data_IF_770096139414
#
_entry.id   IF_770096139414
#
_cell.length_a   1.000
_cell.length_b   1.000
_cell.length_c   1.000
_cell.angle_alpha   90.00
_cell.angle_beta   90.00
_cell.angle_gamma   90.00
#
_symmetry.space_group_name_H-M   'P 1'
#
loop_
_entity.id
_entity.type
_entity.pdbx_description
1 polymer ?
#
# COMPACT_ATOMS: atom_id res chain seq x y z
N UNK A 1 -2.68 -3.57 -29.69
CA UNK A 1 -3.44 -3.80 -28.80
C UNK A 1 -3.94 -2.42 -27.59
N UNK A 2 -5.12 -2.40 -27.05
CA UNK A 2 -6.18 -1.62 -26.58
C UNK A 2 -6.30 -1.76 -24.86
N UNK A 3 -6.02 -1.01 -24.33
CA UNK A 3 -6.14 -1.18 -22.80
C UNK A 3 -7.51 0.32 -22.38
N UNK A 4 -8.86 -0.38 -21.87
CA UNK A 4 -9.57 0.57 -21.19
C UNK A 4 -9.46 0.89 -20.11
N UNK A 5 -8.70 1.93 -19.49
CA UNK A 5 -8.01 2.21 -18.31
C UNK A 5 -8.78 2.95 -17.54
N UNK A 6 -9.84 2.79 -16.62
CA UNK A 6 -10.98 3.27 -15.73
C UNK A 6 -9.34 3.93 -14.97
N UNK A 7 -10.17 5.44 -14.83
CA UNK A 7 -9.88 6.82 -14.47
C UNK A 7 -10.37 7.25 -13.48
N UNK A 8 -9.64 7.25 -12.49
CA UNK A 8 -9.79 8.21 -10.70
C UNK A 8 -9.00 7.95 -10.62
N UNK A 9 -8.98 9.12 -9.24
CA UNK A 9 -7.93 9.61 -8.72
C UNK A 9 -6.90 8.50 -7.75
N UNK A 10 -5.91 8.13 -8.22
CA UNK A 10 -5.32 6.95 -7.58
C UNK A 10 -3.96 7.39 -7.68
N UNK A 11 -3.02 6.76 -7.00
CA UNK A 11 -1.66 6.42 -6.41
C UNK A 11 -1.15 5.89 -7.93
N UNK A 12 -0.36 6.20 -8.58
CA UNK A 12 0.13 5.26 -9.57
C UNK A 12 -0.21 5.82 -10.96
N UNK A 13 -1.40 6.25 -10.95
CA UNK A 13 -1.96 6.87 -12.28
C UNK A 13 -1.37 7.29 -13.61
N UNK A 14 -0.77 8.49 -12.75
CA UNK A 14 0.27 9.13 -14.10
C UNK A 14 1.51 8.43 -14.30
N UNK A 15 2.40 7.92 -13.33
CA UNK A 15 3.33 6.93 -13.43
C UNK A 15 3.25 5.59 -14.16
N UNK A 16 2.07 5.05 -14.26
CA UNK A 16 1.77 3.94 -15.60
C UNK A 16 1.00 4.53 -16.83
N UNK A 17 0.12 5.33 -16.76
CA UNK A 17 0.20 6.28 -18.00
C UNK A 17 1.81 6.65 -18.85
N UNK A 18 2.66 7.26 -17.51
CA UNK A 18 3.78 7.29 -18.93
C UNK A 18 4.48 6.58 -18.98
N UNK A 19 4.92 4.84 -18.21
CA UNK A 19 4.82 3.85 -18.71
C UNK A 19 4.46 3.44 -20.15
N UNK A 20 2.85 3.61 -20.28
CA UNK A 20 2.19 3.15 -21.19
C UNK A 20 2.67 4.14 -22.63
N UNK A 21 3.06 5.16 -22.61
CA UNK A 21 3.53 6.38 -23.57
C UNK A 21 4.85 5.86 -24.06
N UNK A 22 5.81 5.37 -22.63
CA UNK A 22 7.12 5.05 -23.50
C UNK A 22 7.10 4.01 -24.13
N UNK A 23 6.49 2.54 -23.91
CA UNK A 23 6.24 2.03 -24.16
C UNK A 23 5.55 1.96 -25.85
N UNK A 24 4.82 3.22 -25.77
CA UNK A 24 4.79 3.32 -27.88
C UNK A 24 5.52 3.75 -28.68
N UNK A 25 6.23 4.97 -27.45
CA UNK A 25 7.50 5.40 -28.10
C UNK A 25 8.46 5.11 -28.19
N UNK A 26 8.32 3.47 -27.91
CA UNK A 26 9.66 2.49 -28.63
C UNK A 26 8.94 1.27 -29.36
N UNK A 27 8.04 2.08 -29.92
CA UNK A 27 7.47 1.43 -31.58
C UNK A 27 6.27 0.42 -31.65
N UNK A 28 6.04 0.07 -30.40
CA UNK A 28 5.02 -0.90 -29.93
C UNK A 28 3.77 -0.85 -30.08
N UNK A 29 2.85 -1.06 -30.96
CA UNK A 29 1.34 -0.59 -30.77
C UNK A 29 0.13 -1.17 -29.31
N UNK A 30 0.30 -0.20 -28.38
CA UNK A 30 -0.28 0.26 -27.12
C UNK A 30 -1.19 1.36 -27.54
N UNK A 31 -2.47 1.44 -27.41
CA UNK A 31 -3.49 2.20 -27.56
C UNK A 31 -4.16 2.27 -26.02
N UNK A 32 -3.81 3.41 -25.30
CA UNK A 32 -5.04 3.29 -23.69
C UNK A 32 -5.70 4.39 -24.10
N UNK A 33 -7.27 3.97 -24.04
CA UNK A 33 -8.57 4.94 -23.36
C UNK A 33 -8.61 5.19 -21.99
N UNK A 34 -8.97 6.29 -21.73
CA UNK A 34 -9.47 6.71 -20.60
C UNK A 34 -11.03 6.65 -20.25
N UNK A 35 -11.31 5.81 -19.35
CA UNK A 35 -12.72 5.83 -19.05
C UNK A 35 -12.66 6.37 -17.36
N UNK A 36 -14.11 7.18 -17.51
CA UNK A 36 -14.30 8.19 -16.49
C UNK A 36 -14.71 6.79 -15.15
N UNK A 37 -13.61 7.00 -13.84
CA UNK A 37 -14.62 6.13 -12.54
C UNK A 37 -14.63 6.70 -11.65
N UNK A 38 -15.40 6.23 -10.53
CA UNK A 38 -15.44 7.02 -9.26
C UNK A 38 -14.63 5.70 -8.53
N UNK A 39 -13.94 6.07 -7.34
CA UNK A 39 -13.30 4.55 -6.32
C UNK A 39 -14.92 4.70 -5.63
N UNK A 40 -15.38 3.42 -5.49
CA UNK A 40 -16.40 3.33 -4.81
C UNK A 40 -17.05 1.87 -4.76
N UNK A 41 -17.04 1.78 -3.15
CA UNK A 41 -17.12 0.14 -2.69
C UNK A 41 -18.49 -0.39 -3.18
N UNK A 42 -19.50 0.42 -4.36
CA UNK A 42 -20.61 -0.25 -4.58
C UNK A 42 -20.14 -1.79 -5.41
N UNK A 43 -21.20 -2.83 -5.74
CA UNK A 43 -21.15 -4.02 -5.44
C UNK A 43 -21.46 -4.17 -6.74
N UNK A 44 -22.75 -3.11 -7.19
CA UNK A 44 -23.94 -3.03 -8.62
C UNK A 44 -24.22 -2.08 -8.44
N UNK A 45 -24.31 -1.44 -9.49
CA UNK A 45 -24.74 -0.04 -10.12
C UNK A 45 -25.65 -0.52 -11.53
N UNK A 46 -26.77 -0.31 -11.41
CA UNK A 46 -27.00 -1.04 -13.01
C UNK A 46 -26.80 -0.02 -13.51
N UNK A 47 -26.73 1.06 -14.01
CA UNK A 47 -26.77 2.39 -14.65
C UNK A 47 -25.55 2.47 -14.97
N UNK A 48 -24.43 2.36 -14.30
CA UNK A 48 -22.89 2.27 -14.62
C UNK A 48 -22.65 0.74 -15.30
N UNK A 49 -23.32 -0.36 -15.01
CA UNK A 49 -22.88 -1.41 -15.74
C UNK A 49 -23.70 -1.38 -17.17
N UNK A 50 -24.48 -0.80 -17.11
CA UNK A 50 -25.55 -0.60 -19.03
C UNK A 50 -24.55 0.35 -19.55
N UNK A 51 -24.15 0.95 -19.07
CA UNK A 51 -22.93 2.20 -19.70
C UNK A 51 -21.49 1.69 -20.42
N UNK A 52 -21.16 1.14 -19.23
CA UNK A 52 -19.76 0.37 -19.01
C UNK A 52 -19.52 -0.90 -20.41
N UNK A 53 -20.74 -1.69 -19.76
CA UNK A 53 -20.86 -2.81 -21.11
C UNK A 53 -20.93 -1.88 -22.74
N UNK A 54 -21.89 -1.19 -22.94
CA UNK A 54 -21.91 -0.35 -23.82
C UNK A 54 -20.82 0.08 -24.92
N UNK A 55 -19.93 0.90 -24.04
CA UNK A 55 -18.37 1.32 -23.86
C UNK A 55 -17.64 0.17 -24.26
N UNK A 56 -17.63 -1.20 -23.61
CA UNK A 56 -16.95 -2.43 -23.86
C UNK A 56 -17.35 -2.88 -25.16
N UNK A 57 -18.41 -3.07 -25.70
CA UNK A 57 -18.93 -2.91 -26.89
C UNK A 57 -18.38 -2.37 -28.07
N UNK A 58 -18.21 -1.03 -27.80
CA UNK A 58 -17.84 0.48 -28.71
C UNK A 58 -16.50 0.12 -28.77
N UNK A 59 -15.59 0.31 -27.51
CA UNK A 59 -14.50 0.46 -27.60
C UNK A 59 -13.46 -0.92 -28.45
N UNK A 60 -13.95 -1.86 -28.02
CA UNK A 60 -13.53 -3.46 -28.20
C UNK A 60 -12.04 -3.32 -27.48
N UNK A 61 -12.05 -3.14 -26.48
CA UNK A 61 -10.72 -3.11 -25.86
C UNK A 61 -9.95 -4.42 -25.35
N UNK A 62 -8.95 -4.92 -25.44
CA UNK A 62 -8.23 -6.55 -25.50
C UNK A 62 -8.44 -6.24 -23.83
N UNK A 63 -8.40 -5.35 -23.15
CA UNK A 63 -8.61 -5.62 -21.14
C UNK A 63 -8.66 -4.33 -20.49
N UNK A 64 -9.85 -4.81 -19.78
CA UNK A 64 -9.87 -2.83 -18.69
C UNK A 64 -9.11 -2.84 -17.45
N UNK A 65 -8.13 -2.09 -17.55
CA UNK A 65 -7.15 -1.71 -16.35
C UNK A 65 -7.72 -0.84 -15.39
N UNK A 66 -7.47 -1.53 -13.63
CA UNK A 66 -8.03 -0.26 -12.97
C UNK A 66 -6.67 -0.53 -12.30
N UNK A 67 -6.46 0.68 -10.92
CA UNK A 67 -5.43 0.39 -9.81
C UNK A 67 -6.63 0.03 -8.59
N UNK A 68 -6.76 -1.17 -7.87
CA UNK A 68 -7.30 -1.94 -6.74
C UNK A 68 -8.81 -2.76 -7.77
N UNK A 69 -9.01 -3.49 -7.47
CA UNK A 69 -9.59 -4.63 -7.71
C UNK A 69 -11.11 -4.18 -7.43
N UNK A 70 -12.27 -4.24 -8.54
CA UNK A 70 -13.66 -3.97 -8.37
C UNK A 70 -14.62 -5.14 -8.76
N UNK A 71 -15.73 -5.53 -7.64
CA UNK A 71 -15.92 -6.42 -8.23
C UNK A 71 -17.27 -5.88 -9.41
N UNK A 72 -17.68 -5.08 -9.27
CA UNK A 72 -18.83 -3.83 -10.03
C UNK A 72 -17.79 -4.59 -11.64
N UNK A 73 -16.71 -4.18 -11.71
CA UNK A 73 -15.55 -4.10 -12.99
C UNK A 73 -15.66 -5.41 -13.78
N UNK A 74 -15.33 -6.74 -12.55
CA UNK A 74 -15.32 -7.90 -12.86
C UNK A 74 -16.56 -8.47 -12.78
N UNK A 75 -17.97 -7.73 -12.52
CA UNK A 75 -19.14 -8.38 -13.27
C UNK A 75 -19.41 -8.05 -14.67
N UNK A 76 -18.71 -6.50 -15.04
CA UNK A 76 -19.59 -6.13 -16.14
C UNK A 76 -18.30 -7.13 -17.65
N UNK A 77 -17.13 -7.26 -16.90
CA UNK A 77 -16.52 -7.53 -17.96
C UNK A 77 -16.32 -9.25 -18.14
N UNK A 78 -16.73 -10.11 -17.38
CA UNK A 78 -17.24 -11.26 -17.70
C UNK A 78 -18.80 -11.49 -17.81
N UNK A 79 -19.50 -10.78 -17.76
CA UNK A 79 -20.65 -10.58 -18.28
C UNK A 79 -20.23 -10.57 -20.14
N UNK A 80 -19.56 -9.23 -20.80
CA UNK A 80 -18.97 -9.16 -22.00
C UNK A 80 -17.93 -9.65 -22.57
N UNK A 81 -17.33 -10.37 -22.01
CA UNK A 81 -16.67 -11.66 -22.09
C UNK A 81 -14.94 -10.83 -22.55
N UNK A 82 -14.99 -9.85 -21.52
CA UNK A 82 -13.88 -8.57 -22.09
C UNK A 82 -12.62 -8.88 -20.29
N UNK A 83 -11.42 -9.60 -20.96
CA UNK A 83 -10.27 -9.42 -20.02
C UNK A 83 -10.02 -8.48 -19.17
N UNK A 84 -10.35 -8.23 -17.41
CA UNK A 84 -10.36 -7.25 -16.67
C UNK A 84 -9.11 -7.67 -15.67
N UNK A 85 -8.27 -6.74 -15.59
CA UNK A 85 -6.96 -6.57 -14.62
C UNK A 85 -7.00 -5.45 -14.17
N UNK A 86 -6.34 -5.76 -12.83
CA UNK A 86 -6.23 -4.96 -11.68
C UNK A 86 -5.21 -4.98 -10.80
N UNK A 87 -4.71 -3.91 -10.55
CA UNK A 87 -3.40 -4.18 -9.79
C UNK A 87 -3.56 -3.13 -8.33
N UNK A 88 -3.22 -4.19 -7.43
CA UNK A 88 -3.84 -3.56 -5.99
C UNK A 88 -2.83 -3.45 -5.22
N UNK A 89 -2.84 -1.85 -4.65
CA UNK A 89 -1.42 -1.35 -3.72
C UNK A 89 -2.24 -1.08 -2.24
N UNK A 90 -3.79 -1.29 -2.19
CA UNK A 90 -4.26 -1.09 -0.62
C UNK A 90 -4.19 -2.64 0.04
N UNK A 91 -3.95 -2.31 0.65
CA UNK A 91 -4.12 -4.12 2.37
C UNK A 91 -4.34 -3.39 3.57
N UNK A 92 -5.28 -3.68 4.08
CA UNK A 92 -6.21 -5.06 3.35
C UNK A 92 -7.42 -4.11 1.69
N UNK A 93 -7.56 -5.03 1.41
CA UNK A 93 -8.44 -4.78 0.08
C UNK A 93 -9.54 -5.79 -0.04
N UNK A 94 -11.03 -5.28 0.67
CA UNK A 94 -11.97 -5.75 1.13
C UNK A 94 -12.64 -6.77 -0.23
N UNK A 95 -12.57 -5.67 -1.08
CA UNK A 95 -13.21 -6.32 -2.24
C UNK A 95 -12.97 -7.43 -3.13
N UNK A 96 -11.26 -7.84 -2.50
CA UNK A 96 -10.67 -9.43 -3.01
C UNK A 96 -11.33 -10.54 -2.15
N UNK A 97 -12.28 -10.15 -1.84
CA UNK A 97 -12.88 -11.33 -1.32
C UNK A 97 -13.90 -11.33 -1.56
N UNK A 98 -14.90 -10.61 -2.54
CA UNK A 98 -15.65 -11.06 -3.63
C UNK A 98 -15.75 -11.79 -4.17
N UNK A 99 -17.07 -12.86 -4.18
CA UNK A 99 -16.93 -14.37 -5.47
C UNK A 99 -16.46 -14.37 -6.57
N UNK A 100 -16.82 -12.45 -7.22
CA UNK A 100 -16.59 -12.19 -8.32
C UNK A 100 -15.04 -12.50 -8.57
N UNK A 101 -14.21 -12.39 -7.83
CA UNK A 101 -12.70 -12.52 -8.12
C UNK A 101 -12.37 -13.74 -8.78
N UNK A 102 -12.99 -14.74 -8.61
CA UNK A 102 -12.76 -16.16 -9.31
C UNK A 102 -13.46 -16.05 -10.71
N UNK A 103 -13.80 -15.04 -11.33
CA UNK A 103 -14.04 -14.71 -12.79
C UNK A 103 -13.12 -15.17 -13.75
N UNK A 104 -13.35 -15.99 -14.68
CA UNK A 104 -12.37 -16.22 -15.52
C UNK A 104 -11.50 -15.08 -16.51
N UNK A 105 -12.57 -14.22 -16.52
CA UNK A 105 -12.16 -13.24 -17.07
C UNK A 105 -10.62 -12.35 -15.82
N UNK A 106 -11.01 -12.42 -14.61
CA UNK A 106 -9.84 -11.67 -14.34
C UNK A 106 -8.05 -12.08 -13.92
N UNK A 107 -7.23 -10.85 -13.95
CA UNK A 107 -6.05 -10.59 -13.77
C UNK A 107 -6.13 -10.15 -12.35
N UNK A 108 -5.54 -10.88 -11.50
CA UNK A 108 -6.07 -9.32 -10.26
C UNK A 108 -4.43 -9.43 -9.62
N UNK A 109 -3.55 -8.76 -9.47
CA UNK A 109 -2.00 -8.52 -9.16
C UNK A 109 -2.15 -7.56 -7.88
N UNK A 110 -1.89 -8.62 -7.23
CA UNK A 110 -1.51 -7.85 -5.47
C UNK A 110 0.15 -7.97 -5.21
N UNK A 111 0.19 -7.13 -4.38
CA UNK A 111 1.62 -6.61 -3.77
C UNK A 111 2.48 -7.31 -2.64
N UNK A 112 1.30 -8.15 -1.79
CA UNK A 112 1.66 -8.79 -0.43
C UNK A 112 1.45 -10.54 -0.81
N UNK A 113 3.01 -11.12 -0.92
CA UNK A 113 2.97 -12.16 -0.97
C UNK A 113 2.16 -13.34 -0.37
N UNK A 114 1.83 -13.06 0.66
CA UNK A 114 1.48 -13.61 1.81
C UNK A 114 -0.35 -13.92 1.94
N UNK A 115 -0.83 -12.43 1.37
CA UNK A 115 -2.29 -12.29 0.21
C UNK A 115 -2.33 -13.16 -0.73
N UNK A 116 -1.20 -13.42 -1.89
CA UNK A 116 -1.26 -14.22 -2.88
C UNK A 116 -1.18 -15.58 -2.37
N UNK A 117 -0.37 -16.07 -1.87
CA UNK A 117 -0.15 -17.25 -1.13
C UNK A 117 -1.39 -17.86 -0.50
N UNK A 118 -2.32 -17.08 -0.07
CA UNK A 118 -4.19 -17.10 0.55
C UNK A 118 -4.49 -17.53 -0.45
N UNK A 119 -4.93 -16.72 -1.50
CA UNK A 119 -6.01 -17.03 -3.03
C UNK A 119 -5.36 -18.59 -3.42
N UNK A 120 -3.66 -18.51 -3.45
CA UNK A 120 -3.77 -19.79 -4.64
C UNK A 120 -3.39 -20.78 -3.61
N UNK A 121 -3.22 -20.87 -2.27
CA UNK A 121 -3.50 -22.36 -1.84
C UNK A 121 -5.05 -22.69 -1.51
N UNK A 122 -5.70 -21.71 -1.75
CA UNK A 122 -7.69 -22.00 -2.12
C UNK A 122 -7.65 -22.64 -3.39
N UNK A 123 -6.93 -22.47 -4.63
CA UNK A 123 -7.23 -22.78 -5.57
C UNK A 123 -7.92 -21.80 -6.80
N UNK A 124 -7.41 -20.62 -6.04
CA UNK A 124 -8.39 -19.61 -7.07
C UNK A 124 -7.03 -18.92 -8.18
N UNK A 125 -6.79 -19.01 -9.54
CA UNK A 125 -6.10 -19.11 -10.33
C UNK A 125 -6.13 -17.38 -11.08
N UNK A 126 -6.90 -16.87 -10.37
CA UNK A 126 -7.29 -14.98 -11.48
C UNK A 126 -6.22 -14.13 -10.20
N UNK A 127 -5.50 -14.45 -9.61
CA UNK A 127 -5.02 -13.94 -8.67
C UNK A 127 -2.95 -14.04 -8.70
N UNK A 128 -2.22 -13.07 -9.16
CA UNK A 128 -1.09 -13.05 -9.59
C UNK A 128 -0.31 -12.01 -8.51
N UNK A 129 1.16 -12.31 -7.73
CA UNK A 129 2.12 -11.65 -7.33
C UNK A 129 2.52 -11.14 -8.27
N UNK A 130 2.61 -9.83 -7.98
CA UNK A 130 3.65 -8.40 -8.45
C UNK A 130 4.05 -7.25 -7.57
N UNK A 131 5.13 -7.24 -7.49
CA UNK A 131 5.26 -6.03 -6.15
C UNK A 131 5.33 -4.76 -6.59
N UNK A 132 5.08 -3.71 -5.91
CA UNK A 132 4.71 -2.29 -6.96
C UNK A 132 6.08 -1.74 -7.17
N UNK A 133 6.13 -0.18 -8.05
CA UNK A 133 6.87 0.44 -8.49
C UNK A 133 6.99 1.73 -8.38
N UNK A 134 7.90 1.99 -8.78
CA UNK A 134 8.90 3.76 -9.26
C UNK A 134 8.45 4.64 -10.05
N UNK A 135 8.26 5.61 -10.69
CA UNK A 135 8.52 6.14 -11.97
C UNK A 135 10.19 7.07 -11.43
N UNK A 136 11.30 6.27 -11.59
CA UNK A 136 12.08 6.52 -11.52
C UNK A 136 12.60 7.99 -12.17
N UNK A 137 12.07 7.47 -13.36
CA UNK A 137 12.48 8.69 -14.63
C UNK A 137 12.10 9.89 -14.66
N UNK A 138 10.82 9.81 -14.10
CA UNK A 138 10.10 11.23 -13.37
C UNK A 138 10.59 11.46 -12.09
N UNK A 139 11.14 10.86 -11.20
CA UNK A 139 11.90 11.09 -10.06
C UNK A 139 12.77 11.72 -10.07
N UNK A 140 13.84 11.09 -11.04
CA UNK A 140 15.33 11.97 -11.31
C UNK A 140 15.33 12.71 -11.94
N UNK A 141 14.54 13.52 -12.71
CA UNK A 141 14.19 14.65 -13.56
C UNK A 141 13.76 16.08 -12.35
N UNK A 142 13.41 15.47 -11.06
CA UNK A 142 13.09 16.29 -10.23
C UNK A 142 14.16 16.99 -9.57
N UNK A 143 14.72 18.13 -9.89
CA UNK A 143 15.92 18.47 -9.53
C UNK A 143 15.81 19.60 -7.95
N UNK A 144 16.66 19.25 -6.71
CA UNK A 144 16.72 19.81 -5.59
C UNK A 144 16.98 21.12 -5.59
N UNK A 145 16.80 22.31 -5.90
CA UNK A 145 17.21 24.11 -5.68
C UNK A 145 17.61 24.02 -4.20
N UNK A 146 18.15 25.06 -4.09
CA UNK A 146 18.19 25.66 -2.94
C UNK A 146 17.41 26.26 -2.17
N UNK A 147 16.40 26.34 -2.59
CA UNK A 147 14.83 26.61 -2.04
C UNK A 147 13.80 25.18 -1.64
N UNK A 148 14.17 24.97 -2.63
CA UNK A 148 13.46 23.12 -2.31
C UNK A 148 14.00 22.16 -0.96
N UNK A 149 15.60 22.43 -0.84
CA UNK A 149 15.95 21.64 -0.09
C UNK A 149 15.74 22.86 1.36
N UNK A 150 16.21 23.85 1.37
CA UNK A 150 15.73 24.65 2.14
C UNK A 150 14.60 24.46 2.96
N UNK A 151 12.95 23.89 2.36
CA UNK A 151 12.07 24.05 2.68
C UNK A 151 11.83 22.81 2.95
N UNK A 152 12.32 21.49 2.63
CA UNK A 152 12.06 19.90 2.47
C UNK A 152 13.00 19.56 3.61
N UNK A 153 14.05 19.93 3.90
CA UNK A 153 15.27 19.52 4.63
C UNK A 153 14.95 18.86 5.99
N UNK A 154 15.14 17.75 6.38
CA UNK A 154 15.17 17.13 7.57
C UNK A 154 15.75 16.40 8.06
N UNK A 155 16.44 15.77 9.29
CA UNK A 155 16.97 15.05 10.22
C UNK A 155 16.27 13.41 9.70
N UNK A 156 15.27 13.68 10.20
CA UNK A 156 14.49 12.33 10.01
C UNK A 156 12.79 12.20 9.93
N UNK A 157 12.30 11.85 8.94
CA UNK A 157 11.12 12.17 8.57
C UNK A 157 10.37 11.07 8.23
N UNK A 158 8.92 10.71 8.13
CA UNK A 158 7.40 10.27 8.02
C UNK A 158 6.50 10.70 7.23
N UNK A 159 6.36 10.72 6.02
CA UNK A 159 4.93 11.33 5.34
C UNK A 159 4.28 9.94 5.34
N UNK A 160 3.31 10.08 5.86
CA UNK A 160 1.57 9.19 6.26
C UNK A 160 0.63 9.69 7.00
N UNK A 161 -0.12 8.58 7.09
CA UNK A 161 -1.23 8.40 8.11
C UNK A 161 -0.80 8.24 9.56
N UNK A 162 -1.23 8.86 10.39
CA UNK A 162 -1.20 8.32 11.82
C UNK A 162 -2.83 7.42 12.24
N UNK A 163 -3.78 7.51 11.15
CA UNK A 163 -4.74 7.20 11.67
C UNK A 163 -5.68 7.18 13.39
N UNK A 164 -5.54 8.77 13.10
CA UNK A 164 -5.56 9.49 14.75
C UNK A 164 -7.25 9.72 14.23
N UNK A 165 -7.73 9.85 13.58
CA UNK A 165 -9.10 10.04 12.64
C UNK A 165 -10.06 9.99 14.60
N UNK A 166 -10.67 11.20 14.72
CA UNK A 166 -11.19 11.14 16.04
C UNK A 166 -12.72 9.88 15.70
N UNK A 167 -12.69 9.69 15.19
CA UNK A 167 -14.14 8.01 14.98
C UNK A 167 -13.05 6.78 14.14
N UNK A 168 -11.88 6.23 14.46
CA UNK A 168 -11.37 4.94 14.49
C UNK A 168 -12.97 4.05 14.95
N UNK A 169 -12.22 2.79 13.99
CA UNK A 169 -13.22 1.86 14.48
C UNK A 169 -13.06 1.24 15.69
N UNK A 170 -11.54 1.07 15.71
CA UNK A 170 -11.52 0.66 17.35
C UNK A 170 -12.12 1.75 18.74
N UNK A 171 -12.21 2.82 18.86
CA UNK A 171 -12.14 3.77 19.77
C UNK A 171 -13.97 4.22 19.74
N UNK A 172 -14.57 3.61 18.54
CA UNK A 172 -15.61 3.51 18.52
C UNK A 172 -16.12 2.19 19.33
N UNK A 173 -15.42 1.29 19.12
CA UNK A 173 -15.88 -0.20 19.88
C UNK A 173 -15.72 -0.37 21.28
N UNK A 174 -14.38 -0.13 21.43
CA UNK A 174 -14.01 -0.02 23.07
C UNK A 174 -14.61 0.73 23.98
N UNK A 175 -15.71 1.54 23.67
CA UNK A 175 -16.22 2.22 24.66
C UNK A 175 -17.62 1.16 25.07
N UNK A 176 -18.08 0.49 24.20
CA UNK A 176 -18.68 -0.27 24.50
C UNK A 176 -18.43 -1.69 24.73
N UNK A 177 -17.11 -2.15 24.40
CA UNK A 177 -17.13 -3.69 25.27
C UNK A 177 -17.37 -4.18 26.19
N UNK A 178 -17.47 -4.96 26.43
CA UNK A 178 -16.98 -5.57 28.20
C UNK A 178 -16.16 -5.31 29.08
N UNK A 179 -15.77 -5.90 30.38
CA UNK A 179 -14.33 -5.16 30.63
C UNK A 179 -13.65 -7.19 30.29
N UNK A 180 -13.82 -7.85 29.56
CA UNK A 180 -12.74 -9.18 29.60
C UNK A 180 -12.57 -8.86 28.19
N UNK A 181 -13.23 -8.90 27.21
CA UNK A 181 -12.87 -8.33 25.60
C UNK A 181 -12.41 -7.39 25.68
N UNK A 182 -12.38 -6.64 26.42
CA UNK A 182 -11.08 -5.02 25.82
C UNK A 182 -10.24 -5.41 26.71
N UNK A 183 -10.07 -6.38 27.75
CA UNK A 183 -8.52 -6.68 28.67
C UNK A 183 -7.98 -7.57 27.39
N UNK A 184 -8.59 -8.37 26.94
CA UNK A 184 -8.32 -9.37 26.33
C UNK A 184 -7.19 -8.64 25.02
N UNK A 185 -8.35 -7.83 23.96
CA UNK A 185 -7.65 -7.25 22.59
C UNK A 185 -6.74 -6.24 23.60
N UNK A 186 -6.58 -5.84 24.41
CA UNK A 186 -5.33 -4.62 24.69
C UNK A 186 -4.35 -5.28 24.71
N UNK A 187 -4.00 -6.90 25.73
CA UNK A 187 -3.46 -7.88 25.76
C UNK A 187 -2.89 -8.05 24.55
N UNK A 188 -3.84 -8.50 23.43
CA UNK A 188 -3.35 -8.90 21.99
C UNK A 188 -2.94 -8.13 21.36
N UNK A 189 -3.17 -6.54 21.49
CA UNK A 189 -2.40 -5.34 20.92
C UNK A 189 -0.87 -5.53 21.30
N UNK A 190 -1.31 -5.08 22.87
CA UNK A 190 0.43 -5.35 23.26
C UNK A 190 1.32 -6.05 22.76
N UNK A 191 0.97 -7.83 22.89
CA UNK A 191 1.65 -8.78 22.01
C UNK A 191 1.93 -8.14 20.50
N UNK A 192 1.23 -8.02 19.47
CA UNK A 192 1.27 -8.10 18.63
C UNK A 192 2.56 -6.69 18.15
N UNK A 193 2.43 -5.91 19.02
CA UNK A 193 3.58 -4.85 18.60
C UNK A 193 4.96 -5.14 19.19
N UNK A 194 5.18 -6.18 20.21
CA UNK A 194 6.26 -7.14 20.07
C UNK A 194 6.88 -7.97 19.42
N UNK A 195 6.22 -8.47 17.81
CA UNK A 195 6.35 -9.61 17.39
C UNK A 195 6.24 -8.80 15.63
N UNK A 196 7.19 -8.43 14.74
CA UNK A 196 7.33 -8.44 13.18
C UNK A 196 7.56 -9.49 12.66
N UNK A 197 7.25 -9.22 11.16
CA UNK A 197 7.22 -10.62 10.39
C UNK A 197 5.93 -11.62 10.95
N UNK A 198 5.01 -11.46 11.73
CA UNK A 198 3.94 -12.59 11.72
C UNK A 198 2.87 -11.73 12.62
N UNK A 199 1.63 -11.40 11.86
CA UNK A 199 0.35 -10.91 12.11
C UNK A 199 -0.78 -11.95 12.81
N UNK A 200 -0.92 -12.56 14.46
CA UNK A 200 -1.39 -13.49 14.89
C UNK A 200 -2.83 -13.43 15.38
N UNK A 201 -2.64 -11.79 14.61
CA UNK A 201 -4.53 -10.78 14.95
C UNK A 201 -5.90 -11.97 15.13
N UNK A 202 -6.01 -12.47 13.84
CA UNK A 202 -6.64 -12.83 13.32
C UNK A 202 -7.39 -13.98 13.77
N UNK A 203 -5.88 -14.95 14.08
CA UNK A 203 -5.98 -16.41 14.66
C UNK A 203 -6.31 -16.35 16.14
N UNK A 204 -5.58 -15.14 16.85
CA UNK A 204 -5.88 -15.21 18.14
C UNK A 204 -7.35 -14.67 18.58
N UNK A 205 -8.64 -14.17 17.65
CA UNK A 205 -9.83 -13.66 17.91
C UNK A 205 -10.23 -15.59 18.13
N UNK A 206 -10.80 -15.88 19.36
CA UNK A 206 -11.41 -16.40 19.33
C UNK A 206 -13.16 -16.21 19.04
N UNK A 207 -14.21 -17.46 19.28
CA UNK A 207 -15.79 -16.81 19.31
C UNK A 207 -16.50 -16.15 20.33
N UNK A 208 -15.93 -16.43 21.35
CA UNK A 208 -16.32 -15.52 22.62
C UNK A 208 -16.09 -13.84 22.04
N UNK A 209 -14.90 -13.26 22.17
CA UNK A 209 -14.27 -12.25 21.98
C UNK A 209 -15.10 -11.36 20.53
N UNK A 210 -15.15 -12.45 19.44
CA UNK A 210 -15.78 -12.48 18.43
C UNK A 210 -16.86 -11.57 18.70
N UNK A 211 -17.75 -12.77 19.57
CA UNK A 211 -19.09 -12.13 19.94
C UNK A 211 -19.37 -11.16 20.70
N UNK A 212 -17.70 -10.74 21.61
CA UNK A 212 -17.95 -9.27 22.17
C UNK A 212 -18.25 -8.42 21.22
N UNK A 213 -16.88 -7.88 20.34
CA UNK A 213 -17.24 -7.08 19.52
C UNK A 213 -18.03 -7.01 18.44
N UNK A 214 -18.33 -8.33 17.92
CA UNK A 214 -20.04 -7.52 17.26
C UNK A 214 -21.17 -7.45 18.21
N UNK A 215 -21.08 -7.26 19.16
CA UNK A 215 -22.16 -6.80 20.28
C UNK A 215 -21.89 -5.15 20.11
N UNK A 216 -20.95 -5.10 20.56
CA UNK A 216 -20.01 -3.74 20.95
C UNK A 216 -20.17 -2.54 19.34
N UNK A 217 -20.13 -3.22 18.68
CA UNK A 217 -20.14 -2.64 17.18
C UNK A 217 -19.95 -3.50 15.64
N UNK A 218 -21.15 -4.35 15.39
CA UNK A 218 -21.61 -5.16 14.33
C UNK A 218 -21.03 -4.54 13.20
N UNK A 219 -20.26 -5.65 12.73
CA UNK A 219 -19.42 -6.03 11.00
C UNK A 219 -20.36 -6.65 10.67
N UNK A 220 -20.87 -5.92 9.60
CA UNK A 220 -21.31 -7.24 8.24
C UNK A 220 -20.92 -7.26 7.11
N UNK A 221 -20.27 -8.68 6.86
CA UNK A 221 -19.78 -9.20 5.50
C UNK A 221 -21.20 -8.57 4.58
N UNK A 222 -20.55 -8.24 3.08
CA UNK A 222 -21.10 -7.63 1.90
C UNK A 222 -21.64 -8.87 1.65
N UNK A 223 -22.39 -8.96 1.09
CA UNK A 223 -23.62 -9.90 0.62
C UNK A 223 -22.94 -10.73 -0.12
N UNK A 224 -21.77 -9.98 -1.30
CA UNK A 224 -21.16 -11.25 -2.42
C UNK A 224 -19.71 -11.14 -1.80
N UNK A 225 -19.44 -10.83 -0.23
CA UNK A 225 -18.26 -11.65 0.61
C UNK A 225 -17.72 -12.65 1.07
N UNK A 226 -17.21 -13.30 1.03
CA UNK A 226 -17.11 -14.48 1.77
C UNK A 226 -15.81 -14.49 2.83
N UNK A 227 -15.20 -12.96 3.73
CA UNK A 227 -14.64 -12.67 4.35
C UNK A 227 -15.33 -13.22 5.50
N UNK A 228 -14.81 -13.69 6.28
CA UNK A 228 -15.16 -14.17 7.94
C UNK A 228 -15.02 -12.45 8.75
N UNK A 229 -15.87 -12.35 10.01
CA UNK A 229 -15.88 -11.90 10.80
C UNK A 229 -14.78 -11.43 11.57
N UNK A 230 -14.06 -12.94 11.83
CA UNK A 230 -12.88 -12.13 12.54
C UNK A 230 -11.83 -11.42 11.87
N UNK A 231 -11.91 -11.83 10.20
CA UNK A 231 -10.69 -10.94 9.22
C UNK A 231 -10.83 -9.80 8.70
N UNK A 232 -12.87 -9.29 8.89
CA UNK A 232 -13.11 -8.15 9.11
C UNK A 232 -12.40 -7.05 10.38
N UNK A 233 -12.86 -7.79 11.64
CA UNK A 233 -12.08 -7.15 12.81
C UNK A 233 -10.53 -7.05 12.45
N UNK A 234 -9.73 -7.98 12.70
CA UNK A 234 -9.06 -8.09 12.43
C UNK A 234 -7.74 -6.79 11.67
N UNK A 235 -8.38 -6.91 10.08
CA UNK A 235 -7.67 -6.18 9.43
C UNK A 235 -8.28 -5.03 9.02
N UNK A 236 -9.56 -4.66 9.91
CA UNK A 236 -10.27 -2.92 9.72
C UNK A 236 -9.87 -2.20 10.98
N UNK A 237 -10.13 -2.96 12.30
CA UNK A 237 -9.93 -2.35 13.77
C UNK A 237 -8.83 -2.58 14.15
N UNK A 238 -8.46 -3.90 14.51
CA UNK A 238 -7.38 -4.09 15.38
C UNK A 238 -6.04 -3.90 14.84
N UNK A 239 -5.46 -4.38 13.72
CA UNK A 239 -4.22 -3.82 12.79
C UNK A 239 -4.29 -2.29 12.69
N UNK A 240 -5.34 -1.40 12.18
CA UNK A 240 -4.58 -0.26 12.28
C UNK A 240 -5.09 0.42 13.40
N UNK A 241 -5.53 -0.11 14.44
CA UNK A 241 -5.67 0.76 15.79
C UNK A 241 -3.92 0.34 16.10
N UNK A 242 -3.15 -1.33 16.27
CA UNK A 242 -2.24 -1.30 16.66
C UNK A 242 -0.80 -0.56 15.81
N UNK A 243 -1.05 0.07 14.71
CA UNK A 243 -0.42 0.69 13.80
C UNK A 243 -0.60 2.34 14.30
N UNK A 244 -1.80 2.46 14.33
CA UNK A 244 -2.12 4.07 15.39
C UNK A 244 -1.17 4.23 16.30
N UNK A 245 -1.37 2.92 17.12
CA UNK A 245 -0.86 3.02 18.54
C UNK A 245 1.09 3.07 17.97
N UNK A 246 1.79 2.71 17.23
CA UNK A 246 3.01 2.02 17.34
C UNK A 246 3.71 2.96 16.36
N UNK A 247 3.28 4.09 15.61
CA UNK A 247 3.38 4.65 14.68
C UNK A 247 3.32 6.34 15.75
N UNK A 248 2.81 6.56 16.49
CA UNK A 248 2.47 7.52 17.56
C UNK A 248 3.45 7.79 18.76
N UNK A 249 3.99 6.00 19.61
CA UNK A 249 4.74 6.06 20.22
C UNK A 249 6.52 6.16 19.17
N UNK A 250 6.79 5.31 18.63
CA UNK A 250 7.96 5.48 17.88
C UNK A 250 8.12 6.69 17.53
N UNK A 251 7.04 7.40 17.09
CA UNK A 251 7.49 9.02 16.62
C UNK A 251 7.97 10.18 17.56
N UNK A 252 7.32 9.80 18.98
CA UNK A 252 7.77 10.65 20.07
C UNK A 252 9.20 10.04 20.64
N UNK A 253 9.35 8.49 20.73
CA UNK A 253 10.89 7.81 21.11
C UNK A 253 11.60 8.77 20.32
N UNK A 254 11.38 8.94 19.17
CA UNK A 254 12.53 9.12 18.00
C UNK A 254 12.99 11.07 18.55
N UNK A 255 11.73 11.39 18.37
CA UNK A 255 11.58 12.98 18.91
C UNK A 255 12.23 13.31 20.07
N UNK A 256 12.30 12.64 21.48
CA UNK A 256 13.18 12.89 22.23
C UNK A 256 14.50 12.94 22.15
N UNK A 257 15.11 12.27 21.24
CA UNK A 257 17.12 12.44 20.74
C UNK A 257 16.95 13.27 19.81
N UNK A 258 15.83 13.51 18.44
CA UNK A 258 16.85 13.94 17.18
C UNK A 258 15.39 14.67 16.77
N UNK A 259 14.98 15.71 15.95
CA UNK A 259 13.84 16.37 15.32
C UNK A 259 13.45 15.50 14.16
N UNK A 260 12.14 15.33 14.32
CA UNK A 260 11.50 14.41 13.30
C UNK A 260 10.27 15.37 12.61
N UNK A 261 10.67 15.54 11.04
CA UNK A 261 9.61 16.17 10.06
C UNK A 261 8.35 15.18 9.62
N UNK A 262 6.73 15.59 10.65
CA UNK A 262 5.49 14.46 10.47
C UNK A 262 5.25 15.23 9.19
N UNK A 263 4.63 15.14 8.28
CA UNK A 263 4.37 15.17 7.17
C UNK A 263 2.48 14.28 7.36
N UNK A 264 1.85 14.41 7.63
CA UNK A 264 0.23 13.62 7.91
C UNK A 264 -0.89 14.67 8.00
N UNK A 265 -2.37 14.27 7.86
CA UNK A 265 -3.51 14.93 7.72
C UNK A 265 -3.84 14.89 9.14
N UNK A 266 -3.11 14.61 10.31
CA UNK A 266 -3.68 14.64 11.38
C UNK A 266 -2.88 15.61 11.83
N UNK A 267 -3.80 16.91 12.45
CA UNK A 267 -3.22 18.24 12.70
C UNK A 267 -3.27 18.12 14.13
N UNK A 268 -3.48 17.11 14.51
CA UNK A 268 -3.69 17.16 16.52
C UNK A 268 -2.55 16.20 17.09
N UNK A 269 -1.74 16.00 16.35
CA UNK A 269 -0.75 15.06 16.86
C UNK A 269 0.31 15.90 17.54
N UNK A 270 1.10 15.94 18.56
CA UNK A 270 1.60 16.63 19.10
C UNK A 270 3.42 15.85 20.03
N UNK A 271 4.08 16.34 19.90
CA UNK A 271 5.61 15.81 20.67
C UNK A 271 6.51 16.55 20.38
N UNK A 272 7.13 16.89 21.85
CA UNK A 272 8.37 17.49 22.00
C UNK A 272 9.27 17.57 20.38
N UNK A 273 10.04 18.53 20.18
CA UNK A 273 10.59 18.41 18.94
C UNK A 273 10.43 18.05 17.61
N UNK A 274 8.86 17.18 17.32
CA UNK A 274 8.39 17.08 16.36
C UNK A 274 7.71 18.29 15.42
N UNK A 275 8.20 18.54 14.15
CA UNK A 275 7.96 19.76 13.20
C UNK A 275 6.69 19.32 12.53
N UNK A 276 5.30 19.23 12.67
CA UNK A 276 4.39 19.15 11.92
C UNK A 276 4.23 20.21 10.74
N UNK A 277 3.69 18.83 9.71
CA UNK A 277 3.54 19.81 8.67
C UNK A 277 2.09 18.78 7.95
N UNK A 278 1.26 19.81 7.20
CA UNK A 278 0.24 19.44 6.38
C UNK A 278 0.78 18.12 5.22
N UNK A 279 -0.21 17.42 4.89
CA UNK A 279 0.03 16.57 3.95
C UNK A 279 0.76 17.62 2.69
N UNK A 280 1.37 16.18 1.94
CA UNK A 280 2.31 17.00 0.57
C UNK A 280 1.70 15.99 -0.29
N UNK A 281 1.86 16.73 -1.63
CA UNK A 281 1.04 16.42 -3.08
C UNK A 281 1.40 15.09 -3.09
N UNK A 282 1.59 14.07 -3.70
CA UNK A 282 1.87 12.56 -3.98
C UNK A 282 3.29 12.87 -5.44
N UNK A 283 2.90 13.40 -6.54
CA UNK A 283 3.80 13.62 -7.40
C UNK A 283 4.49 14.72 -7.20
N UNK A 284 3.77 15.93 -6.89
CA UNK A 284 5.06 17.34 -6.67
C UNK A 284 5.80 17.98 -5.24
N UNK A 285 5.28 17.05 -4.42
CA UNK A 285 6.14 17.66 -2.95
C UNK A 285 6.84 16.17 -2.43
N UNK A 286 6.14 15.42 -2.38
CA UNK A 286 6.65 13.95 -1.84
C UNK A 286 7.99 13.62 -2.05
N UNK A 287 7.81 13.63 -3.37
CA UNK A 287 9.90 13.11 -3.74
C UNK A 287 10.50 14.09 -3.16
N UNK A 288 10.48 15.21 -3.13
CA UNK A 288 11.08 16.17 -2.61
C UNK A 288 11.69 15.78 -1.01
N UNK A 289 10.43 15.73 -0.59
CA UNK A 289 10.74 15.34 0.68
C UNK A 289 11.71 14.06 1.18
N UNK A 290 11.31 12.87 -0.11
CA UNK A 290 12.51 11.80 0.40
C UNK A 290 13.78 12.16 -0.39
N UNK A 291 14.06 13.00 -1.46
CA UNK A 291 15.09 13.37 -1.43
C UNK A 291 15.96 14.54 -0.64
N UNK A 292 14.96 15.19 -0.14
CA UNK A 292 15.60 16.28 1.28
C UNK A 292 16.12 15.51 2.55
N UNK A 293 15.45 14.40 3.03
CA UNK A 293 15.17 13.77 4.49
C UNK A 293 17.01 12.84 3.90
N UNK A 294 17.10 13.11 5.34
CA UNK A 294 18.25 12.50 6.03
C UNK A 294 17.84 10.61 6.28
N UNK A 295 16.94 10.10 6.78
CA UNK A 295 16.04 9.45 7.27
C UNK A 295 15.02 9.08 6.75
N UNK A 296 14.56 8.83 5.95
CA UNK A 296 12.96 8.75 5.34
C UNK A 296 12.25 7.35 6.44
N UNK A 297 11.60 7.37 7.41
CA UNK A 297 10.84 6.66 7.74
C UNK A 297 9.81 5.50 7.21
N UNK A 298 9.66 4.44 7.15
CA UNK A 298 8.63 3.62 6.92
C UNK A 298 8.18 2.88 7.71
N UNK A 299 7.19 3.13 8.39
CA UNK A 299 6.27 2.34 9.66
C UNK A 299 5.33 1.61 8.94
N UNK A 300 5.28 0.09 8.58
CA UNK A 300 4.37 -0.15 7.66
C UNK A 300 2.96 -0.71 8.69
N UNK A 301 1.56 -0.53 7.71
CA UNK A 301 0.46 -0.78 8.19
C UNK A 301 0.27 -2.17 8.33
N UNK A 302 0.00 -2.91 9.91
CA UNK A 302 0.03 -4.08 10.17
C UNK A 302 -0.68 -5.25 9.39
N UNK A 303 -1.44 -4.72 8.68
CA UNK A 303 -2.21 -5.53 7.83
C UNK A 303 -1.55 -5.70 6.30
N UNK A 304 -0.62 -5.03 5.97
CA UNK A 304 0.49 -5.75 5.19
C UNK A 304 1.16 -6.78 6.23
N UNK A 305 1.07 -7.92 5.92
CA UNK A 305 1.93 -9.15 6.12
C UNK A 305 3.27 -9.36 5.80
N UNK A 306 3.35 -9.73 4.32
CA UNK A 306 4.67 -10.04 4.24
C UNK A 306 5.05 -8.44 2.85
N UNK A 307 4.41 -7.57 1.95
CA UNK A 307 4.60 -7.26 0.90
C UNK A 307 5.57 -6.06 1.43
N UNK A 308 5.87 -5.26 -0.01
CA UNK A 308 6.42 -3.83 0.31
C UNK A 308 5.51 -2.51 -0.19
N UNK A 309 5.34 -1.56 1.00
CA UNK A 309 4.26 -0.94 0.94
C UNK A 309 4.92 0.15 -0.36
N UNK A 310 3.99 0.83 -0.87
CA UNK A 310 4.28 1.62 -2.40
C UNK A 310 5.59 2.97 -2.03
N UNK A 311 5.38 3.36 -0.52
CA UNK A 311 6.47 3.91 0.22
C UNK A 311 7.78 4.23 0.00
N UNK A 312 8.28 2.66 -0.32
CA UNK A 312 9.19 2.04 -0.01
C UNK A 312 10.08 2.25 -1.41
N UNK A 313 9.05 1.69 -2.18
CA UNK A 313 9.99 2.46 -3.82
C UNK A 313 9.78 3.59 -4.05
N UNK A 314 8.86 4.39 -3.43
CA UNK A 314 8.76 5.92 -4.04
C UNK A 314 9.97 6.96 -3.19
N UNK A 315 10.80 6.30 -1.80
CA UNK A 315 12.14 6.56 -1.67
C UNK A 315 12.95 6.44 -2.01
N UNK A 316 13.28 4.70 -2.36
CA UNK A 316 14.45 4.72 -2.98
C UNK A 316 14.72 5.01 -4.90
N UNK A 317 13.62 4.92 -5.01
CA UNK A 317 13.29 5.12 -6.19
C UNK A 317 13.13 6.84 -6.55
N UNK A 318 13.29 7.48 -5.30
CA UNK A 318 13.77 9.12 -5.62
C UNK A 318 15.17 9.38 -5.17
N UNK A 319 15.74 8.26 -4.80
CA UNK A 319 17.43 8.24 -4.07
C UNK A 319 17.30 8.46 -2.41
N UNK A 320 15.97 8.21 -2.07
CA UNK A 320 16.09 8.61 -0.45
C UNK A 320 16.62 7.35 0.32
N UNK A 321 17.16 7.80 1.45
CA UNK A 321 17.77 6.53 2.49
C UNK A 321 16.43 6.04 3.18
N UNK A 322 16.38 4.86 3.50
CA UNK A 322 15.22 4.55 3.87
C UNK A 322 15.24 3.62 5.08
N UNK A 323 14.64 3.64 6.38
CA UNK A 323 14.50 3.22 7.36
C UNK A 323 13.46 2.25 7.99
N UNK A 324 13.36 1.41 7.62
CA UNK A 324 11.60 0.33 8.00
C UNK A 324 11.31 -0.61 9.04
N UNK A 325 10.37 -0.85 8.94
CA UNK A 325 9.90 -2.28 10.25
C UNK A 325 10.43 -3.47 8.96
N UNK A 326 10.34 -4.38 9.82
CA UNK A 326 10.81 -5.68 8.78
C UNK A 326 9.68 -6.21 8.14
N UNK A 327 9.73 -6.68 6.60
CA UNK A 327 9.09 -7.18 5.99
C UNK A 327 9.56 -8.04 4.98
N UNK A 328 9.08 -9.60 4.99
CA UNK A 328 9.74 -10.80 4.21
C UNK A 328 10.06 -10.19 2.89
N UNK A 329 9.17 -9.56 1.77
CA UNK A 329 9.22 -9.46 0.31
C UNK A 329 10.64 -8.36 -0.09
N UNK A 330 10.48 -7.87 1.13
CA UNK A 330 12.21 -6.96 0.76
C UNK A 330 13.29 -7.92 0.52
N UNK A 331 13.11 -8.89 1.63
CA UNK A 331 14.37 -10.02 1.43
C UNK A 331 14.91 -10.49 -0.10
N UNK A 332 13.49 -10.34 -0.88
CA UNK A 332 13.29 -11.39 -2.13
C UNK A 332 13.89 -10.43 -3.31
N UNK A 333 13.98 -9.29 -3.09
CA UNK A 333 14.17 -8.21 -4.16
C UNK A 333 15.47 -7.16 -3.85
N UNK A 334 15.56 -6.82 -2.42
CA UNK A 334 16.86 -6.24 -1.95
C UNK A 334 17.62 -6.61 -1.30
N UNK A 335 18.86 -6.26 -0.61
CA UNK A 335 20.30 -6.89 0.34
C UNK A 335 19.78 -5.40 1.51
N UNK A 336 19.59 -6.72 2.82
CA UNK A 336 19.62 -5.47 4.04
C UNK A 336 21.00 -5.14 3.93
N UNK A 337 21.50 -3.81 4.40
CA UNK A 337 22.48 -3.25 4.75
C UNK A 337 23.04 -2.96 3.57
N UNK A 338 22.62 -3.13 2.29
CA UNK A 338 23.55 -2.58 1.20
C UNK A 338 22.28 -1.46 0.22
N UNK A 339 21.34 -2.22 0.00
CA UNK A 339 20.10 -1.24 -0.87
C UNK A 339 19.22 -0.64 0.44
N UNK A 340 18.63 -0.81 1.39
CA UNK A 340 18.00 -0.63 2.83
C UNK A 340 18.46 -0.80 3.73
N UNK A 341 17.62 -0.38 5.33
CA UNK A 341 17.74 -0.87 6.11
C UNK A 341 16.85 -0.92 6.94
N UNK A 342 16.68 -2.00 7.43
CA UNK A 342 14.92 -2.51 8.47
C UNK A 342 15.91 -2.48 10.23
N UNK A 343 14.82 -1.93 11.04
CA UNK A 343 15.24 -2.59 12.42
C UNK A 343 14.36 -3.70 12.61
N UNK A 344 14.73 -4.30 14.01
CA UNK A 344 14.38 -5.79 14.08
C UNK A 344 13.62 -4.87 15.81
N UNK A 345 13.66 -4.15 16.63
CA UNK A 345 13.06 -4.04 17.51
C UNK A 345 13.05 -2.10 17.85
N UNK A 346 12.45 -1.77 18.84
CA UNK A 346 12.81 -0.28 18.95
C UNK A 346 14.12 -0.03 20.00
N UNK A 347 15.04 -0.31 20.16
CA UNK A 347 16.29 -0.26 20.57
C UNK A 347 17.24 -0.45 19.51
N UNK A 348 17.23 -1.19 18.52
CA UNK A 348 17.86 -1.29 16.98
C UNK A 348 17.38 -0.22 16.65
N UNK A 349 15.95 0.20 16.17
CA UNK A 349 15.37 1.26 15.64
C UNK A 349 16.23 2.51 16.14
N UNK A 350 16.36 2.73 17.16
CA UNK A 350 17.07 4.09 17.90
C UNK A 350 18.61 4.03 17.79
N UNK A 351 19.15 2.53 18.00
CA UNK A 351 20.54 2.92 17.90
C UNK A 351 21.21 3.31 16.01
N UNK A 352 20.15 2.56 15.01
CA UNK A 352 20.52 3.31 13.94
C UNK A 352 20.30 4.10 13.41
N UNK A 353 19.14 4.77 13.88
CA UNK A 353 18.87 6.11 13.90
C UNK A 353 20.22 6.72 14.20
N UNK A 354 20.62 6.70 14.94
CA UNK A 354 21.94 7.57 15.84
C UNK A 354 22.82 7.35 14.97
N UNK A 355 23.27 5.88 14.57
CA UNK A 355 23.97 5.41 13.67
C UNK A 355 24.39 6.25 12.50
N UNK A 356 23.37 6.56 11.49
CA UNK A 356 22.96 7.01 10.30
C UNK A 356 23.12 8.37 9.94
N UNK A 357 22.78 9.10 11.15
CA UNK A 357 22.47 10.43 11.06
C UNK A 357 24.22 10.49 11.25
N UNK A 358 25.33 9.83 11.38
CA UNK A 358 26.63 10.37 12.09
C UNK A 358 27.40 9.91 10.69
N UNK A 359 27.31 8.96 9.85
CA UNK A 359 27.80 7.93 8.67
C UNK A 359 26.75 8.62 7.44
N UNK A 360 27.50 9.88 6.94
CA UNK A 360 26.80 9.85 5.73
C UNK A 360 27.07 9.44 4.73
N UNK A 361 27.84 9.28 4.48
CA UNK A 361 29.13 8.07 2.99
C UNK A 361 28.26 7.18 3.54
N UNK A 362 28.10 6.43 4.01
CA UNK A 362 27.48 4.99 4.21
C UNK A 362 25.95 4.56 3.60
N UNK A 363 25.74 6.11 4.44
CA UNK A 363 23.82 5.91 4.33
C UNK A 363 23.64 6.58 2.83
N UNK A 364 24.27 7.22 2.27
CA UNK A 364 24.73 7.63 1.04
C UNK A 364 24.83 6.54 -0.22
N UNK A 365 25.81 5.70 -0.05
CA UNK A 365 26.22 4.67 -0.45
C UNK A 365 24.63 3.52 -1.00
N UNK A 366 23.98 3.09 0.39
CA UNK A 366 23.19 2.58 0.53
C UNK A 366 22.05 2.71 0.04
N UNK A 367 21.38 4.79 -0.24
CA UNK A 367 20.75 4.96 -0.72
C UNK A 367 20.81 4.76 -2.58
N UNK A 368 21.84 5.25 -2.69
CA UNK A 368 21.85 4.76 -4.01
C UNK A 368 21.69 3.69 -4.72
N UNK A 369 22.47 2.60 -4.01
CA UNK A 369 22.29 0.94 -4.26
C UNK A 369 20.84 0.51 -4.25
N UNK A 370 20.07 0.99 -3.39
CA UNK A 370 18.54 0.55 -3.50
C UNK A 370 17.92 1.65 -4.96
N UNK A 371 18.37 3.17 -4.79
CA UNK A 371 17.56 3.34 -6.07
C UNK A 371 17.95 2.79 -7.47
N UNK A 372 19.56 2.33 -7.52
CA UNK A 372 19.99 1.66 -8.66
C UNK A 372 19.23 0.50 -8.90
N UNK A 373 18.72 -0.60 -7.95
CA UNK A 373 18.19 -1.66 -8.43
C UNK A 373 16.60 -1.39 -8.61
N UNK A 374 15.86 0.11 -8.11
CA UNK A 374 14.40 0.14 -8.04
C UNK A 374 14.43 0.40 -9.73
N UNK A 375 15.54 1.41 -10.25
CA UNK A 375 15.44 1.67 -11.46
C UNK A 375 15.71 0.55 -12.60
N UNK A 376 16.89 -0.37 -12.24
CA UNK A 376 16.52 -1.19 -13.06
C UNK A 376 15.78 -2.40 -13.14
N UNK A 377 14.96 -2.73 -11.83
CA UNK A 377 13.79 -3.93 -11.87
C UNK A 377 12.44 -3.58 -11.16
N UNK A 378 12.51 -2.23 -10.81
CA UNK A 378 11.21 -1.94 -10.19
C UNK A 378 10.29 -0.97 -10.94
N UNK A 379 10.56 -0.64 -12.03
CA UNK A 379 9.73 0.99 -12.73
C UNK A 379 8.51 0.25 -12.88
N UNK A 380 7.86 1.49 -13.59
CA UNK A 380 6.15 0.81 -14.03
C UNK A 380 6.31 0.41 -15.21
N UNK A 381 7.03 0.44 -16.23
CA UNK A 381 7.40 0.15 -17.29
C UNK A 381 7.75 -1.56 -17.40
N UNK A 382 8.51 -1.64 -16.41
CA UNK A 382 8.49 -3.21 -16.26
C UNK A 382 7.27 -4.12 -15.64
N UNK A 383 6.71 -3.30 -14.90
CA UNK A 383 5.48 -4.22 -14.41
C UNK A 383 4.28 -4.47 -15.68
N UNK A 384 4.39 -2.78 -16.35
CA UNK A 384 3.55 -2.80 -17.40
C UNK A 384 3.74 -4.07 -18.25
N UNK A 385 5.18 -4.70 -18.51
CA UNK A 385 5.97 -5.46 -19.43
C UNK A 385 5.15 -6.84 -18.92
N UNK A 386 5.33 -7.54 -17.10
CA UNK A 386 4.76 -8.47 -16.78
C UNK A 386 3.37 -8.56 -16.86
N UNK A 387 2.57 -7.48 -16.42
CA UNK A 387 1.09 -7.58 -16.65
C UNK A 387 0.76 -7.92 -18.27
N UNK A 388 1.39 -7.59 -19.26
CA UNK A 388 0.58 -7.58 -20.65
C UNK A 388 0.92 -8.79 -20.47
N UNK A 389 2.22 -9.58 -20.63
CA UNK A 389 2.61 -10.87 -20.88
C UNK A 389 2.43 -12.00 -19.97
N UNK A 390 1.50 -11.65 -18.65
CA UNK A 390 0.57 -12.52 -17.67
C UNK A 390 -0.72 -12.52 -18.73
N UNK A 391 -1.28 -11.51 -19.10
CA UNK A 391 -2.59 -11.76 -19.80
C UNK A 391 -2.41 -11.94 -20.90
N UNK A 392 -1.69 -12.03 -21.70
CA UNK A 392 -1.24 -12.48 -23.04
C UNK A 392 -1.43 -14.16 -23.06
N UNK A 393 -0.08 -14.61 -22.23
CA UNK A 393 0.15 -16.55 -22.17
C UNK A 393 -0.96 -17.18 -21.21
N UNK A 394 -1.73 -16.21 -20.35
CA UNK A 394 -2.78 -17.25 -19.72
C UNK A 394 -3.49 -18.28 -20.09
N UNK A 395 -3.38 -19.39 -20.91
CA UNK A 395 -3.89 -19.94 -21.93
C UNK A 395 -5.10 -20.20 -20.72
N UNK A 396 -6.41 -19.71 -22.34
CA UNK A 396 -7.56 -19.98 -21.36
C UNK A 396 -8.29 -21.39 -20.94
#
# INVERSE_FOLDING_TARGET
MKILFMNWKSYGNEDFLDACKEWKEAGEDLEVKLYPFENTDKRTDPVFEQTFAAALRREKPDFVFSFNFYPLLSLVCNREQVKYVSWVYDCPHISLYSYTLIHPCNYVFVFDSEVYETFVRQGIQTVYYLPLAANVKRLDAMEVTGDIWRRYQSRVSFVGQLYHESHTFYDRMEKKLDAYTRGYLEGLMQSQKKVDGINFIEACLTPEIEAGMQRAMPLIPNADGVETSAYMYAQYVINRKITQMERSEIIREIAEKVPVTLYTPDASFSAPDVTLRPCVDYYTQTPYVYKCTDINLNLTLRSIKKGIPLRIFDIMGAGGFVLTNYQEDLLSFFTPGEDFVYYEDRQDLMEKIAYYLTHEEERRAIAKSGHDKVKENHTYLLRLKEIIHTVINSKR
#
